data_IF_174734140370
#
_entry.id   IF_174734140370
#
_cell.length_a   1.000
_cell.length_b   1.000
_cell.length_c   1.000
_cell.angle_alpha   90.00
_cell.angle_beta   90.00
_cell.angle_gamma   90.00
#
_symmetry.space_group_name_H-M   'P 1'
#
loop_
_entity.id
_entity.type
_entity.pdbx_description
1 polymer ?
#
# COMPACT_ATOMS: atom_id res chain seq x y z
N UNK A 1 -0.40 46.27 -27.34
CA UNK A 1 1.50 46.09 -27.36
C UNK A 1 1.51 45.00 -26.11
N UNK A 2 1.83 43.73 -26.75
CA UNK A 2 2.40 43.52 -25.98
C UNK A 2 2.63 42.56 -24.64
N UNK A 3 1.80 41.40 -24.57
CA UNK A 3 1.78 40.66 -24.85
C UNK A 3 3.47 39.03 -24.70
N UNK A 4 2.73 39.08 -23.11
CA UNK A 4 4.59 38.19 -22.49
C UNK A 4 3.69 36.74 -22.15
N UNK A 5 3.61 35.75 -22.43
CA UNK A 5 2.93 34.60 -21.60
C UNK A 5 4.29 34.12 -21.05
N UNK A 6 4.00 33.75 -19.70
CA UNK A 6 5.40 33.02 -18.97
C UNK A 6 5.35 31.42 -19.73
N UNK A 7 6.53 31.16 -20.13
CA UNK A 7 6.80 29.34 -20.75
C UNK A 7 6.68 28.67 -19.55
N UNK A 8 6.44 27.55 -19.92
CA UNK A 8 6.00 26.45 -18.93
C UNK A 8 7.45 26.28 -18.54
N UNK A 9 8.01 25.93 -17.49
CA UNK A 9 9.17 24.96 -17.18
C UNK A 9 8.76 23.69 -16.36
N UNK A 10 9.53 22.54 -17.64
CA UNK A 10 9.87 21.12 -17.39
C UNK A 10 10.70 20.95 -16.21
N UNK A 11 9.78 20.46 -15.84
CA UNK A 11 10.51 19.66 -14.10
C UNK A 11 11.81 18.73 -14.98
N UNK A 12 13.24 18.89 -14.87
CA UNK A 12 14.32 18.46 -14.83
C UNK A 12 13.62 16.73 -14.05
N UNK A 13 13.70 16.34 -14.54
CA UNK A 13 14.27 14.62 -13.69
C UNK A 13 15.76 14.77 -13.29
N UNK A 14 15.86 14.67 -11.66
CA UNK A 14 17.00 14.36 -11.20
C UNK A 14 17.60 13.18 -11.28
N UNK A 15 18.47 12.87 -12.08
CA UNK A 15 19.13 11.41 -12.67
C UNK A 15 19.85 11.25 -11.52
N UNK A 16 19.50 10.15 -10.16
CA UNK A 16 20.08 9.57 -9.61
C UNK A 16 20.96 8.82 -10.08
N UNK A 17 22.61 9.43 -9.53
CA UNK A 17 23.03 8.54 -9.83
C UNK A 17 23.74 6.89 -9.31
N UNK A 18 23.27 6.05 -9.47
CA UNK A 18 22.91 4.96 -8.62
C UNK A 18 24.44 3.98 -8.84
N UNK A 19 25.03 3.94 -7.27
CA UNK A 19 26.15 2.70 -7.73
C UNK A 19 25.59 1.74 -6.50
N UNK A 20 25.19 0.99 -7.54
CA UNK A 20 24.32 -0.26 -6.86
C UNK A 20 23.97 -1.46 -7.82
N UNK A 21 24.58 -2.55 -7.62
CA UNK A 21 24.16 -4.02 -8.39
C UNK A 21 22.86 -4.04 -9.31
N UNK A 22 23.01 -3.71 -10.67
CA UNK A 22 21.65 -3.81 -11.53
C UNK A 22 21.76 -5.26 -11.31
N UNK A 23 19.79 -5.74 -11.58
CA UNK A 23 19.30 -6.46 -12.02
C UNK A 23 19.57 -6.93 -13.43
N UNK A 24 21.19 -7.27 -13.19
CA UNK A 24 21.66 -7.60 -14.57
C UNK A 24 21.19 -8.89 -14.86
N UNK A 25 21.12 -9.17 -16.75
CA UNK A 25 20.84 -10.53 -17.04
C UNK A 25 21.92 -11.34 -16.89
N UNK A 26 21.50 -12.60 -16.48
CA UNK A 26 22.92 -13.56 -16.55
C UNK A 26 23.03 -13.81 -17.27
N UNK A 27 24.03 -14.07 -18.16
CA UNK A 27 24.22 -14.53 -19.59
C UNK A 27 24.01 -16.36 -19.28
N UNK A 28 22.91 -16.20 -20.57
CA UNK A 28 22.33 -17.76 -20.10
C UNK A 28 23.42 -18.51 -20.82
N UNK A 29 24.04 -19.77 -20.05
CA UNK A 29 25.22 -20.30 -20.55
C UNK A 29 23.90 -21.58 -21.21
N UNK A 30 24.07 -21.58 -22.49
CA UNK A 30 22.78 -22.66 -22.64
C UNK A 30 23.21 -23.76 -22.67
N UNK A 31 21.78 -24.56 -22.02
CA UNK A 31 21.89 -25.97 -21.87
C UNK A 31 20.93 -26.95 -22.41
N UNK A 32 21.42 -27.57 -23.44
CA UNK A 32 21.16 -28.33 -24.67
C UNK A 32 20.01 -28.66 -24.66
N UNK A 33 19.13 -28.00 -25.92
CA UNK A 33 18.02 -29.09 -26.35
C UNK A 33 18.00 -30.49 -26.08
N UNK A 34 17.04 -31.31 -25.31
CA UNK A 34 16.65 -32.19 -25.28
C UNK A 34 15.54 -32.43 -25.92
N UNK A 35 15.52 -32.80 -27.34
CA UNK A 35 14.20 -32.82 -28.07
C UNK A 35 13.56 -34.09 -27.79
N UNK A 36 12.81 -34.36 -26.86
CA UNK A 36 11.70 -35.97 -26.38
C UNK A 36 10.21 -34.88 -26.32
N UNK A 37 9.51 -34.81 -27.11
CA UNK A 37 8.25 -34.92 -27.62
C UNK A 37 7.41 -35.34 -25.97
N UNK A 38 7.22 -35.20 -25.05
CA UNK A 38 6.03 -34.86 -23.89
C UNK A 38 5.71 -33.73 -23.43
N UNK A 39 4.16 -33.89 -23.94
CA UNK A 39 3.43 -32.05 -23.19
C UNK A 39 4.49 -32.27 -21.69
N UNK A 40 5.51 -31.13 -21.74
CA UNK A 40 6.25 -30.64 -20.35
C UNK A 40 4.97 -30.12 -20.28
N UNK A 41 3.99 -30.54 -18.81
CA UNK A 41 3.03 -29.57 -17.62
C UNK A 41 3.97 -28.19 -17.55
N UNK A 42 3.46 -27.37 -18.00
CA UNK A 42 4.27 -25.57 -17.87
C UNK A 42 3.91 -25.16 -16.52
N UNK A 43 4.95 -25.48 -16.31
CA UNK A 43 5.51 -25.11 -14.68
C UNK A 43 4.72 -23.64 -14.27
N UNK A 44 4.65 -23.42 -13.73
CA UNK A 44 4.09 -22.32 -12.87
C UNK A 44 4.86 -21.32 -12.30
N UNK A 45 4.72 -20.10 -12.55
CA UNK A 45 5.40 -18.49 -13.02
C UNK A 45 5.81 -18.44 -11.17
N UNK A 46 4.82 -18.48 -11.01
CA UNK A 46 4.76 -18.33 -9.10
C UNK A 46 4.40 -19.43 -8.39
N UNK A 47 5.20 -19.93 -7.38
CA UNK A 47 4.99 -20.74 -6.15
C UNK A 47 4.89 -20.53 -5.10
N UNK A 48 4.39 -21.27 -3.79
CA UNK A 48 4.87 -20.77 -2.62
C UNK A 48 6.33 -21.45 -1.93
N UNK A 49 6.74 -20.96 -1.60
CA UNK A 49 8.37 -21.54 -0.31
C UNK A 49 8.20 -20.74 1.26
N UNK A 50 9.02 -21.70 2.05
CA UNK A 50 9.07 -21.11 3.15
C UNK A 50 9.88 -19.55 3.20
N UNK A 51 10.41 -18.66 2.06
CA UNK A 51 10.51 -17.80 2.43
C UNK A 51 9.86 -16.72 1.78
N UNK A 52 8.33 -17.39 0.56
CA UNK A 52 7.48 -16.00 0.70
C UNK A 52 7.15 -16.49 -1.53
N UNK A 53 6.76 -16.09 -1.80
CA UNK A 53 6.05 -16.43 -3.31
C UNK A 53 7.60 -16.31 -4.20
N UNK A 54 7.55 -17.05 -4.60
CA UNK A 54 8.77 -17.52 -5.90
C UNK A 54 8.67 -17.66 -7.07
N UNK A 55 9.31 -17.03 -8.24
CA UNK A 55 9.55 -17.19 -9.70
C UNK A 55 10.06 -18.10 -10.05
N UNK A 56 10.17 -19.60 -10.52
CA UNK A 56 11.46 -20.29 -10.18
C UNK A 56 12.55 -19.90 -11.48
N UNK A 57 11.58 -19.16 -12.95
CA UNK A 57 12.18 -19.23 -13.74
C UNK A 57 13.27 -17.91 -13.78
N UNK A 58 12.42 -16.91 -12.61
CA UNK A 58 13.97 -15.86 -12.99
C UNK A 58 14.47 -15.97 -11.61
N UNK A 59 14.30 -16.62 -10.32
CA UNK A 59 15.15 -16.95 -9.42
C UNK A 59 15.06 -15.72 -8.30
N UNK A 60 13.91 -15.22 -7.88
CA UNK A 60 13.10 -14.35 -7.08
C UNK A 60 12.01 -14.29 -6.79
N UNK A 61 11.61 -13.78 -5.43
CA UNK A 61 10.65 -13.86 -4.93
C UNK A 61 9.63 -12.70 -4.83
N UNK A 62 8.91 -12.66 -4.69
CA UNK A 62 7.66 -11.28 -4.54
C UNK A 62 7.14 -11.19 -2.89
N UNK A 63 7.37 -10.04 -2.70
CA UNK A 63 7.30 -9.35 -1.24
C UNK A 63 7.73 -11.08 -0.05
N UNK A 64 8.71 -11.34 -0.11
CA UNK A 64 9.39 -12.48 0.78
C UNK A 64 9.37 -12.02 2.47
N UNK A 65 8.57 -12.43 3.03
CA UNK A 65 8.70 -12.79 4.41
C UNK A 65 9.67 -13.15 5.39
N UNK A 66 10.87 -13.52 4.62
CA UNK A 66 12.19 -13.90 5.05
C UNK A 66 13.35 -13.27 3.79
N UNK A 67 14.53 -13.10 4.38
CA UNK A 67 15.79 -12.45 3.57
C UNK A 67 15.99 -13.16 2.77
N UNK A 68 15.89 -12.89 1.73
CA UNK A 68 16.34 -13.60 0.28
C UNK A 68 17.46 -12.69 -0.76
N UNK A 69 18.03 -13.11 -1.79
CA UNK A 69 18.58 -12.91 -2.41
C UNK A 69 18.15 -11.72 -3.64
N UNK A 70 16.93 -11.72 -3.70
CA UNK A 70 16.54 -11.14 -4.86
C UNK A 70 14.83 -11.12 -4.52
N UNK A 71 14.33 -9.89 -4.08
CA UNK A 71 13.14 -9.41 -3.96
C UNK A 71 12.57 -8.21 -4.88
N UNK A 72 11.74 -8.61 -5.00
CA UNK A 72 10.22 -7.58 -5.96
C UNK A 72 9.51 -7.05 -4.89
N UNK A 73 9.26 -5.83 -4.22
CA UNK A 73 8.37 -5.69 -3.40
C UNK A 73 7.36 -4.84 -4.41
N UNK A 74 5.85 -5.14 -3.80
CA UNK A 74 4.66 -4.86 -4.44
C UNK A 74 4.49 -3.42 -3.49
N UNK A 75 4.63 -3.05 -2.54
CA UNK A 75 4.41 -1.92 -1.40
C UNK A 75 5.08 -1.72 -0.26
N UNK A 76 5.03 -0.83 0.37
CA UNK A 76 5.79 -0.50 1.41
C UNK A 76 5.28 -1.24 2.91
N UNK A 77 3.93 -1.69 3.07
CA UNK A 77 3.71 -2.32 4.16
C UNK A 77 4.62 -2.62 4.67
N UNK A 78 4.69 -3.20 6.10
CA UNK A 78 5.50 -4.30 6.94
C UNK A 78 5.31 -5.34 6.94
N UNK A 79 4.57 -6.26 6.29
CA UNK A 79 4.14 -7.61 6.03
C UNK A 79 5.22 -7.69 4.64
N UNK A 80 4.78 -6.78 3.55
CA UNK A 80 4.94 -7.00 2.14
C UNK A 80 6.43 -6.74 1.96
N UNK A 81 7.04 -5.25 3.07
CA UNK A 81 8.50 -5.20 2.74
C UNK A 81 9.24 -5.15 4.02
N UNK A 82 9.77 -6.20 3.98
CA UNK A 82 11.06 -6.62 4.84
C UNK A 82 12.19 -6.41 4.81
N UNK A 83 13.28 -5.97 5.75
CA UNK A 83 14.57 -5.85 5.48
C UNK A 83 15.12 -7.06 5.92
N UNK A 84 16.59 -6.87 4.48
CA UNK A 84 17.49 -7.95 5.17
C UNK A 84 17.37 -9.00 3.51
N UNK A 85 17.18 -8.08 2.52
CA UNK A 85 17.15 -8.41 1.01
C UNK A 85 18.43 -7.88 0.42
N UNK A 86 19.76 -8.84 -0.25
CA UNK A 86 20.75 -8.69 -1.01
C UNK A 86 20.34 -7.81 -2.08
N UNK A 87 19.15 -8.05 -2.71
CA UNK A 87 18.21 -6.64 -4.24
C UNK A 87 17.17 -6.46 -3.93
N UNK A 88 17.05 -5.39 -4.08
CA UNK A 88 15.22 -5.30 -3.97
C UNK A 88 15.05 -4.00 -5.63
N UNK A 89 13.95 -5.04 -6.11
CA UNK A 89 13.14 -4.26 -6.89
C UNK A 89 11.68 -3.88 -6.68
N UNK A 90 11.92 -2.33 -6.78
CA UNK A 90 10.39 -1.47 -6.43
C UNK A 90 10.12 -0.69 -7.86
N UNK A 91 8.51 0.07 -7.61
CA UNK A 91 8.44 1.12 -7.81
C UNK A 91 9.66 2.27 -7.44
N UNK A 92 9.97 3.41 -8.58
CA UNK A 92 11.01 4.29 -8.13
C UNK A 92 10.48 5.31 -7.38
N UNK A 93 8.74 5.40 -7.46
CA UNK A 93 8.02 6.39 -6.83
C UNK A 93 7.89 5.62 -5.47
N UNK A 94 7.94 4.74 -4.67
CA UNK A 94 8.09 4.36 -3.50
C UNK A 94 9.54 4.51 -2.75
N UNK A 95 10.16 4.35 -3.40
CA UNK A 95 11.92 4.67 -3.16
C UNK A 95 11.96 5.35 -1.69
N UNK A 96 11.06 6.57 -1.20
CA UNK A 96 11.10 7.80 -0.58
C UNK A 96 10.40 7.14 0.94
N UNK A 97 9.22 5.86 1.20
CA UNK A 97 8.53 5.28 1.80
C UNK A 97 9.42 4.14 2.32
N UNK A 98 9.89 3.92 1.11
CA UNK A 98 10.37 2.33 1.21
C UNK A 98 12.00 2.49 2.00
N UNK A 99 12.67 3.63 1.92
CA UNK A 99 13.99 4.52 2.73
C UNK A 99 13.65 4.90 4.21
N UNK A 100 12.39 5.52 4.35
CA UNK A 100 12.02 5.78 5.19
C UNK A 100 11.53 4.75 6.34
N UNK A 101 11.22 3.41 6.10
CA UNK A 101 11.04 2.63 6.85
C UNK A 101 12.20 1.93 6.74
N UNK A 102 12.61 0.96 5.65
CA UNK A 102 13.93 0.10 5.94
C UNK A 102 15.37 0.43 6.25
N UNK A 103 15.55 1.74 5.69
CA UNK A 103 17.20 2.29 6.04
C UNK A 103 17.39 3.10 5.01
N UNK A 104 17.97 4.24 4.84
CA UNK A 104 18.50 4.86 3.87
C UNK A 104 19.46 4.01 3.01
N UNK A 105 20.21 2.97 3.37
CA UNK A 105 21.59 2.13 2.69
C UNK A 105 20.28 0.57 1.51
N UNK A 106 19.08 0.83 2.00
CA UNK A 106 18.30 -0.17 1.29
C UNK A 106 18.53 -0.56 -0.16
N UNK A 107 18.97 -1.89 -0.62
CA UNK A 107 19.72 -1.99 -2.17
C UNK A 107 18.64 -1.86 -2.96
N UNK A 108 18.17 -0.73 -2.79
CA UNK A 108 16.76 -0.42 -4.22
C UNK A 108 16.99 0.10 -5.50
N UNK A 109 17.00 -1.34 -6.53
CA UNK A 109 16.45 -0.52 -7.89
C UNK A 109 14.93 -0.11 -8.35
N UNK A 110 14.96 1.20 -8.49
CA UNK A 110 13.58 1.92 -8.62
C UNK A 110 13.14 1.92 -10.26
N UNK A 111 11.71 0.81 -10.54
CA UNK A 111 11.25 1.04 -11.79
C UNK A 111 10.17 2.09 -12.07
N UNK A 112 10.22 2.48 -13.32
CA UNK A 112 8.95 3.47 -13.54
C UNK A 112 7.88 2.42 -13.38
N UNK A 113 6.10 3.15 -13.64
CA UNK A 113 5.95 2.00 -13.88
C UNK A 113 5.10 2.15 -15.24
N UNK A 114 5.44 0.75 -15.71
CA UNK A 114 5.35 0.44 -17.05
C UNK A 114 6.52 -0.32 -17.50
N UNK A 115 7.93 0.58 -16.99
CA UNK A 115 8.99 0.18 -17.04
C UNK A 115 9.37 -1.54 -17.32
N UNK A 116 9.88 -1.89 -17.54
CA UNK A 116 10.56 -3.65 -17.59
C UNK A 116 11.98 -3.70 -17.41
N UNK A 117 12.17 -5.02 -16.96
CA UNK A 117 13.21 -5.41 -16.93
C UNK A 117 13.34 -7.05 -17.18
N UNK A 118 14.64 -7.42 -17.87
CA UNK A 118 14.25 -8.83 -17.76
C UNK A 118 15.47 -9.44 -16.98
N UNK A 119 14.95 -10.84 -16.30
CA UNK A 119 15.68 -11.38 -15.52
C UNK A 119 15.45 -12.50 -15.49
N UNK A 120 16.61 -13.69 -15.73
CA UNK A 120 16.59 -14.89 -16.30
C UNK A 120 15.52 -15.56 -17.40
N UNK A 121 14.99 -14.70 -18.30
CA UNK A 121 14.54 -14.98 -19.20
C UNK A 121 12.76 -14.14 -18.94
N UNK A 122 12.87 -14.57 -17.64
CA UNK A 122 11.13 -13.30 -16.98
C UNK A 122 11.20 -11.96 -16.88
N UNK A 123 10.39 -11.51 -17.76
CA UNK A 123 10.23 -10.20 -18.42
C UNK A 123 9.66 -9.47 -16.97
N UNK A 124 9.76 -8.81 -16.83
CA UNK A 124 8.90 -7.88 -14.98
C UNK A 124 8.87 -6.42 -15.31
N UNK A 125 7.81 -6.48 -15.07
CA UNK A 125 7.00 -5.02 -15.13
C UNK A 125 6.05 -4.94 -13.39
N UNK A 126 6.34 -3.16 -13.21
CA UNK A 126 5.09 -2.83 -12.42
C UNK A 126 4.33 -1.86 -12.76
N UNK A 127 2.97 -2.31 -12.21
CA UNK A 127 1.48 -1.27 -12.63
C UNK A 127 1.09 -1.08 -11.32
N UNK A 128 0.44 0.66 -11.07
CA UNK A 128 0.40 0.80 -10.49
C UNK A 128 -0.90 0.21 -10.03
N UNK A 129 -1.54 -0.22 -8.28
CA UNK A 129 -2.27 -0.99 -7.44
C UNK A 129 -3.33 0.11 -7.01
N UNK A 130 -3.20 0.65 -6.74
CA UNK A 130 -4.00 2.26 -5.84
C UNK A 130 -3.96 2.07 -4.45
N UNK A 131 -3.61 1.40 -3.98
CA UNK A 131 -3.75 0.75 -2.45
C UNK A 131 -3.02 2.31 -2.00
N UNK A 132 -1.79 2.47 -1.72
CA UNK A 132 -0.74 3.82 -1.41
C UNK A 132 0.47 3.91 -2.50
N UNK A 133 1.33 4.91 -1.73
CA UNK A 133 2.13 5.79 -2.63
C UNK A 133 3.15 4.53 -2.99
N UNK A 134 3.34 4.57 -4.71
CA UNK A 134 4.19 3.83 -5.12
C UNK A 134 3.97 1.86 -5.03
N UNK A 135 2.49 1.63 -4.66
CA UNK A 135 1.79 0.66 -4.46
C UNK A 135 1.81 -0.13 -6.12
N UNK A 136 2.41 -1.27 -6.33
CA UNK A 136 2.30 -1.48 -7.56
C UNK A 136 1.91 -3.39 -7.87
N UNK A 137 1.37 -4.17 -8.94
CA UNK A 137 0.99 -5.45 -9.30
C UNK A 137 2.48 -5.32 -9.88
N UNK A 138 2.67 -6.78 -9.42
CA UNK A 138 3.67 -7.12 -10.21
C UNK A 138 3.29 -8.07 -11.48
N UNK A 139 3.76 -7.76 -12.94
CA UNK A 139 3.55 -8.07 -13.76
C UNK A 139 4.74 -9.17 -14.52
N UNK A 140 4.76 -10.81 -14.52
CA UNK A 140 5.63 -11.35 -14.96
C UNK A 140 5.35 -12.19 -16.23
N UNK A 141 5.84 -11.79 -17.16
CA UNK A 141 6.07 -12.68 -18.68
C UNK A 141 7.28 -13.31 -19.27
N UNK A 142 6.46 -14.51 -19.42
CA UNK A 142 7.67 -15.73 -19.68
C UNK A 142 7.56 -16.92 -20.31
N UNK A 143 7.71 -17.55 -21.53
CA UNK A 143 7.25 -18.17 -22.33
C UNK A 143 6.06 -18.26 -22.86
N UNK A 144 5.65 -17.37 -23.28
CA UNK A 144 4.57 -16.70 -23.81
C UNK A 144 2.98 -16.54 -22.76
N UNK A 145 3.32 -16.60 -21.46
CA UNK A 145 2.35 -16.14 -20.08
C UNK A 145 2.92 -15.55 -20.05
N UNK A 146 1.54 -14.91 -19.21
CA UNK A 146 1.22 -13.58 -18.23
C UNK A 146 0.64 -13.85 -16.96
N UNK A 147 1.52 -13.75 -15.97
CA UNK A 147 0.74 -13.97 -14.23
C UNK A 147 1.26 -12.29 -13.80
N UNK A 148 0.08 -12.05 -13.18
CA UNK A 148 0.50 -10.92 -12.25
C UNK A 148 -0.12 -10.79 -10.79
N UNK A 149 0.82 -10.94 -9.83
CA UNK A 149 0.62 -10.59 -8.65
C UNK A 149 0.28 -9.39 -7.89
N UNK A 150 -0.77 -8.69 -7.43
CA UNK A 150 -1.69 -7.76 -7.26
C UNK A 150 -0.97 -7.04 -6.17
N UNK A 151 -0.36 -7.69 -5.06
CA UNK A 151 0.02 -7.25 -4.07
C UNK A 151 -1.22 -6.52 -3.27
N UNK A 152 -1.45 -5.70 -1.92
CA UNK A 152 -2.54 -5.12 -2.05
C UNK A 152 -2.69 -3.97 -2.79
N UNK A 153 -4.73 -3.67 -3.28
CA UNK A 153 -4.82 -2.94 -3.89
C UNK A 153 -6.01 -2.22 -3.52
N UNK A 154 -6.65 -1.07 -4.15
CA UNK A 154 -7.84 0.10 -3.72
C UNK A 154 -8.16 -0.23 -5.50
N UNK A 155 -9.51 -0.94 -5.78
CA UNK A 155 -10.42 -0.49 -6.68
C UNK A 155 -12.24 0.02 -6.08
N UNK A 156 -12.37 1.40 -6.00
CA UNK A 156 -13.62 1.59 -5.40
C UNK A 156 -15.01 1.12 -6.26
N UNK A 157 -16.18 1.15 -5.97
CA UNK A 157 -16.96 0.14 -6.81
C UNK A 157 -17.70 1.55 -7.16
N UNK A 158 -17.61 3.06 -7.03
CA UNK A 158 -17.80 4.17 -6.96
C UNK A 158 -17.06 4.89 -8.04
N UNK A 159 -16.27 4.10 -8.52
CA UNK A 159 -14.66 4.71 -9.83
C UNK A 159 -13.93 5.96 -8.88
N UNK A 160 -13.87 6.04 -7.57
CA UNK A 160 -13.06 7.25 -6.79
C UNK A 160 -11.68 6.55 -6.62
N UNK A 161 -10.71 7.13 -6.96
CA UNK A 161 -9.20 6.67 -6.36
C UNK A 161 -9.00 7.35 -5.03
N UNK A 162 -8.10 6.96 -4.57
CA UNK A 162 -6.96 7.41 -3.54
C UNK A 162 -6.33 8.50 -4.14
N UNK A 163 -6.41 9.23 -3.53
CA UNK A 163 -5.98 10.98 -4.35
C UNK A 163 -4.44 11.14 -3.78
N UNK A 164 -3.54 9.82 -3.10
CA UNK A 164 -2.15 10.39 -2.73
C UNK A 164 -1.57 9.10 -3.62
N UNK A 165 -2.25 8.30 -4.40
CA UNK A 165 -1.47 7.38 -5.49
C UNK A 165 -2.17 7.46 -6.42
N UNK A 166 -0.89 6.58 -7.44
CA UNK A 166 -1.60 6.27 -9.21
C UNK A 166 -2.55 5.45 -9.09
N UNK A 167 -3.84 5.49 -9.99
CA UNK A 167 -5.23 4.49 -9.21
C UNK A 167 -4.42 3.54 -10.01
N UNK A 168 -5.75 2.37 -9.60
CA UNK A 168 -5.27 0.90 -10.22
C UNK A 168 -5.16 0.67 -11.30
N UNK A 169 -4.73 0.18 -12.04
CA UNK A 169 -4.99 -0.26 -13.62
C UNK A 169 -4.71 -1.75 -14.27
N UNK A 170 -6.14 -2.28 -14.46
CA UNK A 170 -6.14 -2.99 -14.92
C UNK A 170 -5.27 -3.70 -16.15
N UNK A 171 -4.61 -5.08 -15.50
CA UNK A 171 -3.54 -5.91 -16.40
C UNK A 171 -3.91 -7.06 -16.62
N UNK A 172 -3.97 -6.85 -17.86
CA UNK A 172 -4.42 -8.62 -18.68
C UNK A 172 -3.59 -9.66 -18.22
N UNK A 173 -4.13 -10.70 -17.91
CA UNK A 173 -2.81 -11.72 -17.49
C UNK A 173 -3.61 -13.57 -18.01
N UNK A 174 -2.98 -14.10 -17.84
CA UNK A 174 -3.69 -15.75 -17.86
C UNK A 174 -3.89 -16.33 -16.60
N UNK A 175 -3.31 -15.53 -15.28
CA UNK A 175 -2.97 -15.90 -14.19
C UNK A 175 -2.84 -15.02 -13.32
N UNK A 176 -3.79 -14.59 -12.10
CA UNK A 176 -3.73 -13.58 -11.47
C UNK A 176 -4.19 -13.97 -10.03
N UNK A 177 -3.00 -13.53 -9.29
CA UNK A 177 -2.52 -13.41 -7.27
C UNK A 177 -3.16 -12.38 -7.02
N UNK A 178 -4.09 -12.65 -6.08
CA UNK A 178 -5.34 -11.94 -5.79
C UNK A 178 -5.05 -11.70 -4.01
N UNK A 179 -5.13 -10.21 -3.58
CA UNK A 179 -5.80 -9.77 -2.02
C UNK A 179 -7.23 -10.82 -1.45
N UNK A 180 -7.23 -10.51 -0.68
CA UNK A 180 -8.49 -10.75 -0.29
C UNK A 180 -9.23 -10.44 1.23
N UNK A 181 -8.36 -9.38 1.80
CA UNK A 181 -8.82 -8.83 2.90
C UNK A 181 -10.34 -8.56 3.13
N UNK A 182 -11.15 -7.29 2.18
CA UNK A 182 -12.10 -7.68 2.18
C UNK A 182 -12.98 -8.19 1.57
N UNK A 183 -12.63 -9.79 1.10
CA UNK A 183 -13.37 -10.17 0.49
C UNK A 183 -14.98 -11.00 1.04
N UNK A 184 -15.70 -10.44 1.36
CA UNK A 184 -17.03 -10.79 1.77
C UNK A 184 -18.06 -10.03 1.21
N UNK A 185 -19.00 -10.39 1.14
CA UNK A 185 -20.12 -9.41 0.57
C UNK A 185 -21.09 -8.26 1.41
N UNK A 186 -20.22 -8.03 2.76
CA UNK A 186 -20.56 -7.27 3.83
C UNK A 186 -19.83 -6.41 3.77
N UNK A 187 -18.70 -6.20 2.86
CA UNK A 187 -17.84 -5.04 2.80
C UNK A 187 -17.96 -4.36 1.38
N UNK A 188 -18.88 -3.02 1.90
CA UNK A 188 -19.30 -2.72 0.62
C UNK A 188 -18.55 -0.58 1.06
N UNK A 189 -18.26 -0.54 0.44
CA UNK A 189 -17.43 1.22 1.21
C UNK A 189 -18.34 2.19 0.37
N UNK A 190 -19.06 2.76 1.50
CA UNK A 190 -19.45 4.34 0.84
C UNK A 190 -18.90 5.31 0.16
N UNK A 191 -19.34 6.13 -0.78
CA UNK A 191 -18.81 7.05 -1.40
C UNK A 191 -17.58 7.95 0.07
N UNK A 192 -16.28 7.83 -0.63
CA UNK A 192 -15.25 8.71 0.04
C UNK A 192 -15.74 10.27 0.42
N UNK A 193 -16.24 10.89 -0.18
CA UNK A 193 -16.70 12.10 -0.10
C UNK A 193 -17.84 12.44 1.09
N UNK A 194 -18.82 11.11 1.57
CA UNK A 194 -19.84 10.92 2.58
C UNK A 194 -18.70 10.42 3.98
N UNK A 195 -17.35 9.69 3.88
CA UNK A 195 -16.93 9.52 4.70
C UNK A 195 -15.67 10.35 5.39
N UNK A 196 -15.45 11.15 4.65
CA UNK A 196 -14.88 13.03 4.88
C UNK A 196 -15.46 13.66 5.24
N UNK A 197 -16.79 13.51 4.39
CA UNK A 197 -18.07 15.03 5.61
C UNK A 197 -18.12 14.54 6.64
N UNK A 198 -18.05 12.79 7.16
CA UNK A 198 -18.49 12.80 8.53
C UNK A 198 -17.32 13.29 9.50
N UNK A 199 -16.00 12.94 9.16
CA UNK A 199 -14.88 13.43 9.76
C UNK A 199 -14.74 14.71 10.21
N UNK A 200 -15.08 15.20 8.84
CA UNK A 200 -15.17 16.61 9.02
C UNK A 200 -15.81 17.51 10.05
N UNK A 201 -17.08 16.83 10.36
CA UNK A 201 -18.66 17.41 10.74
C UNK A 201 -18.02 17.18 12.39
N UNK A 202 -17.53 15.56 12.76
CA UNK A 202 -17.11 15.38 13.90
C UNK A 202 -15.60 15.94 14.63
N UNK A 203 -14.96 16.68 13.70
CA UNK A 203 -13.86 17.20 13.56
C UNK A 203 -14.48 18.92 14.22
N UNK A 204 -15.41 19.60 13.58
CA UNK A 204 -15.83 21.38 13.90
C UNK A 204 -16.62 20.52 14.48
N UNK A 205 -17.30 19.37 15.41
CA UNK A 205 -17.98 19.76 16.76
C UNK A 205 -16.98 19.87 17.45
N UNK A 206 -16.08 19.04 17.72
CA UNK A 206 -14.94 19.24 18.65
C UNK A 206 -14.31 19.90 18.90
N UNK A 207 -13.65 20.56 17.53
CA UNK A 207 -12.91 22.03 17.61
C UNK A 207 -14.20 23.50 17.97
N UNK A 208 -15.06 23.03 18.48
CA UNK A 208 -16.08 24.05 18.68
C UNK A 208 -16.40 23.58 20.54
N UNK A 209 -15.80 22.76 20.56
CA UNK A 209 -15.90 22.47 22.14
C UNK A 209 -14.97 22.46 22.65
N UNK A 210 -13.61 23.27 22.26
CA UNK A 210 -12.56 23.22 22.53
C UNK A 210 -11.65 21.98 22.84
N UNK A 211 -12.00 20.81 22.19
CA UNK A 211 -11.47 19.57 22.13
C UNK A 211 -10.64 19.08 20.99
N UNK A 212 -9.14 18.47 21.33
CA UNK A 212 -8.41 17.85 19.95
C UNK A 212 -9.60 16.29 19.97
N UNK A 213 -9.40 15.91 18.16
CA UNK A 213 -10.25 14.80 17.93
C UNK A 213 -8.71 14.56 17.58
N UNK A 214 -8.37 13.20 18.15
CA UNK A 214 -7.58 12.38 17.58
C UNK A 214 -7.70 11.24 16.91
N UNK A 215 -7.45 11.00 15.58
CA UNK A 215 -8.09 9.93 14.55
C UNK A 215 -6.94 9.46 14.32
N UNK A 216 -7.38 7.54 14.71
CA UNK A 216 -6.03 6.50 14.84
C UNK A 216 -6.44 6.32 13.27
N UNK A 217 -5.22 6.13 12.61
CA UNK A 217 -5.02 5.34 11.21
C UNK A 217 -3.52 4.77 11.18
N UNK A 218 -3.60 4.00 10.55
CA UNK A 218 -1.90 3.75 9.93
C UNK A 218 -1.49 4.65 9.55
N UNK A 219 0.02 4.45 10.20
CA UNK A 219 1.11 5.44 9.60
C UNK A 219 1.34 5.68 8.44
N UNK A 220 1.68 4.75 7.39
CA UNK A 220 1.85 4.77 5.90
C UNK A 220 0.77 4.73 5.49
N UNK A 221 0.06 5.37 4.22
CA UNK A 221 -0.90 4.96 2.91
C UNK A 221 -2.37 6.05 3.94
N UNK A 222 -3.00 5.24 5.18
CA UNK A 222 -4.18 5.51 5.54
C UNK A 222 -3.76 7.27 6.14
N UNK A 223 -3.08 7.31 6.71
CA UNK A 223 -2.80 8.67 7.65
C UNK A 223 -2.46 9.97 6.44
N UNK A 224 -1.92 9.93 5.36
CA UNK A 224 -1.67 10.53 4.02
C UNK A 224 -2.65 10.90 3.43
N UNK A 225 -3.85 9.56 3.03
CA UNK A 225 -5.26 9.81 2.49
C UNK A 225 -6.19 10.39 3.46
N UNK A 226 -6.10 10.14 4.80
CA UNK A 226 -7.52 11.42 5.32
C UNK A 226 -6.37 12.72 5.52
N UNK A 227 -5.39 12.62 5.80
CA UNK A 227 -4.95 14.38 5.28
C UNK A 227 -4.83 14.80 4.20
N UNK A 228 -5.00 13.99 3.06
CA UNK A 228 -5.07 14.73 1.72
C UNK A 228 -6.95 14.63 1.75
N UNK A 229 -8.11 14.47 2.49
CA UNK A 229 -9.33 14.19 2.17
C UNK A 229 -10.05 14.83 3.15
N UNK A 230 -9.80 15.64 4.17
CA UNK A 230 -9.97 16.31 5.49
C UNK A 230 -9.77 17.85 4.78
N UNK A 231 -10.62 18.56 5.41
CA UNK A 231 -10.63 20.42 4.86
C UNK A 231 -9.67 20.83 6.18
N UNK A 232 -8.88 21.01 5.52
CA UNK A 232 -7.67 21.78 6.48
C UNK A 232 -7.66 23.04 6.57
N UNK A 233 -8.90 23.89 6.43
CA UNK A 233 -9.58 25.08 7.38
C UNK A 233 -10.69 25.17 8.62
N UNK A 234 -10.87 24.17 8.67
CA UNK A 234 -11.44 23.47 10.18
C UNK A 234 -10.32 24.03 11.63
N UNK A 235 -9.16 23.24 11.10
CA UNK A 235 -8.16 24.22 12.20
C UNK A 235 -6.87 23.44 12.29
N UNK A 236 -6.20 23.19 13.00
CA UNK A 236 -4.58 23.15 13.07
C UNK A 236 -4.76 21.72 13.09
N UNK A 237 -3.55 20.60 11.91
CA UNK A 237 -3.58 19.34 11.97
C UNK A 237 -2.12 19.30 12.26
N UNK A 238 -2.17 17.88 13.65
CA UNK A 238 -1.03 17.37 14.24
C UNK A 238 -1.17 16.05 13.88
N UNK A 239 0.05 15.59 13.49
CA UNK A 239 0.86 14.02 13.09
C UNK A 239 1.71 13.67 14.21
N UNK A 240 1.26 12.19 14.44
CA UNK A 240 2.53 11.75 15.41
C UNK A 240 3.44 11.67 14.79
N UNK A 241 4.90 11.33 15.68
CA UNK A 241 6.22 11.28 14.42
C UNK A 241 6.86 10.31 13.53
N UNK A 242 5.89 9.26 14.21
CA UNK A 242 5.75 8.24 12.93
C UNK A 242 5.48 7.96 11.45
N UNK A 243 4.22 9.66 11.66
CA UNK A 243 3.66 9.86 10.31
C UNK A 243 4.45 10.66 9.38
N UNK A 244 5.40 11.90 10.37
CA UNK A 244 5.68 13.33 9.70
C UNK A 244 6.65 12.57 8.84
N UNK A 245 7.99 11.73 9.03
CA UNK A 245 8.51 11.18 7.78
C UNK A 245 7.78 10.79 6.66
N UNK A 246 6.79 9.83 6.77
CA UNK A 246 5.87 9.33 5.55
C UNK A 246 5.60 10.72 4.81
N UNK A 247 4.40 11.95 5.67
CA UNK A 247 4.43 12.81 5.05
C UNK A 247 5.09 13.93 3.82
N UNK A 248 6.69 13.50 4.94
CA UNK A 248 7.81 14.26 3.83
C UNK A 248 8.26 13.29 2.65
N UNK A 249 8.13 12.26 2.52
CA UNK A 249 8.15 11.41 1.16
C UNK A 249 7.08 11.57 0.23
N UNK A 250 5.64 11.62 1.00
CA UNK A 250 4.96 11.54 -0.10
C UNK A 250 4.78 13.03 -1.05
N UNK A 251 4.94 14.59 -0.17
CA UNK A 251 5.40 15.53 -0.52
C UNK A 251 6.32 15.67 -1.75
N UNK A 252 7.72 15.09 -1.75
CA UNK A 252 8.86 14.62 -2.40
C UNK A 252 8.17 13.83 -3.73
N UNK A 253 7.40 12.83 -3.70
CA UNK A 253 6.72 12.29 -4.66
C UNK A 253 5.47 13.48 -5.57
N UNK A 254 5.41 14.93 -5.10
CA UNK A 254 4.34 15.34 -5.59
C UNK A 254 2.99 15.52 -5.44
N UNK A 255 2.65 14.42 -3.93
CA UNK A 255 1.31 14.62 -3.62
C UNK A 255 1.18 15.71 -2.55
N UNK A 256 -0.16 16.64 -3.30
CA UNK A 256 -0.18 17.77 -1.99
C UNK A 256 -0.90 16.86 -0.66
N UNK A 257 -0.24 17.50 0.46
CA UNK A 257 -0.52 17.66 1.82
C UNK A 257 -0.80 18.39 2.36
N UNK A 258 -1.77 18.74 3.29
CA UNK A 258 -1.72 20.11 3.98
C UNK A 258 -0.63 20.16 5.21
N UNK A 259 -0.39 21.38 5.83
CA UNK A 259 0.44 21.62 6.16
C UNK A 259 0.03 20.96 7.92
N UNK A 260 1.18 20.14 8.68
CA UNK A 260 0.69 19.40 9.97
C UNK A 260 1.94 19.43 10.68
N UNK A 261 2.20 19.72 11.75
CA UNK A 261 2.98 20.00 13.13
C UNK A 261 2.71 18.43 13.72
N UNK A 262 3.94 18.29 14.36
CA UNK A 262 4.12 17.32 15.30
C UNK A 262 3.93 17.85 17.02
N UNK A 263 3.77 17.07 18.21
CA UNK A 263 3.45 17.59 18.75
C UNK A 263 4.71 18.39 19.73
N UNK A 264 5.86 17.72 19.08
CA UNK A 264 7.14 18.81 19.63
C UNK A 264 7.46 20.41 19.15
N UNK A 265 6.79 20.13 17.57
CA UNK A 265 7.15 21.22 16.83
C UNK A 265 5.74 22.37 16.89
N UNK A 266 4.54 22.02 17.75
CA UNK A 266 3.60 23.27 17.67
C UNK A 266 3.65 24.18 18.65
N UNK A 267 3.48 25.34 16.99
CA UNK A 267 4.07 26.88 17.66
C UNK A 267 3.11 27.06 19.07
N UNK A 268 1.98 26.80 19.69
CA UNK A 268 1.53 27.25 20.50
C UNK A 268 0.58 26.25 21.10
N UNK A 269 0.71 25.38 22.20
CA UNK A 269 0.03 24.43 22.81
C UNK A 269 -1.38 24.90 22.48
N UNK A 270 -2.08 25.81 22.65
CA UNK A 270 -3.53 26.50 22.64
C UNK A 270 -4.08 26.24 21.37
N UNK A 271 -3.20 25.62 20.69
CA UNK A 271 -3.77 25.32 18.95
C UNK A 271 -4.20 23.85 19.36
N UNK A 272 -3.97 23.12 20.27
CA UNK A 272 -4.37 21.25 20.37
C UNK A 272 -5.85 21.79 20.53
N UNK A 273 -6.12 22.47 21.12
CA UNK A 273 -7.78 22.82 21.17
C UNK A 273 -9.11 22.83 20.30
N UNK A 274 -8.36 23.17 18.90
CA UNK A 274 -9.18 22.71 18.06
C UNK A 274 -8.34 22.25 17.27
N UNK A 275 -7.51 21.16 17.04
CA UNK A 275 -6.59 20.18 16.14
C UNK A 275 -7.47 19.24 16.07
N UNK A 276 -7.58 18.68 14.82
CA UNK A 276 -6.97 17.00 13.87
C UNK A 276 -5.67 16.49 14.57
N UNK A 277 -5.77 15.63 15.36
CA UNK A 277 -4.34 14.89 15.67
C UNK A 277 -4.41 13.13 15.06
N UNK A 278 -3.48 13.36 13.93
CA UNK A 278 -3.82 12.27 13.17
C UNK A 278 -2.15 10.91 13.80
N UNK A 279 -2.41 9.86 14.04
CA UNK A 279 -1.67 8.96 15.17
C UNK A 279 -1.62 7.62 14.59
N UNK A 280 -0.95 6.75 14.82
CA UNK A 280 -1.34 4.75 14.53
C UNK A 280 -2.18 4.78 15.77
N UNK A 281 -2.91 3.48 15.60
CA UNK A 281 -3.68 2.81 16.84
C UNK A 281 -2.98 2.49 17.91
N UNK A 282 -1.35 2.01 17.84
CA UNK A 282 -0.56 1.92 18.54
C UNK A 282 -0.35 2.79 19.87
N UNK A 283 -0.67 4.32 19.28
CA UNK A 283 -1.02 5.46 20.58
C UNK A 283 -1.81 5.52 21.56
N UNK A 284 -3.01 4.29 20.89
CA UNK A 284 -4.45 4.71 22.03
C UNK A 284 -4.51 4.18 23.47
N UNK A 285 -4.62 5.01 24.68
CA UNK A 285 -4.26 4.87 25.42
C UNK A 285 -2.81 4.95 25.99
N UNK A 286 -2.19 5.49 25.04
CA UNK A 286 -0.57 5.49 25.40
C UNK A 286 -0.42 7.03 26.01
N UNK A 287 0.95 6.91 26.79
CA UNK A 287 1.74 8.54 27.64
C UNK A 287 1.61 9.41 26.64
N UNK A 288 1.76 8.69 25.23
CA UNK A 288 2.08 10.30 24.09
C UNK A 288 0.25 10.72 24.27
N UNK A 289 -0.92 9.53 24.05
CA UNK A 289 -2.43 10.35 24.07
C UNK A 289 -2.69 11.35 24.91
N UNK A 290 -2.48 11.00 26.32
CA UNK A 290 -2.56 11.77 27.49
C UNK A 290 -1.80 12.89 27.28
N UNK A 291 -1.32 13.39 26.58
CA UNK A 291 -0.52 14.52 26.74
C UNK A 291 -1.93 15.20 25.29
N UNK A 292 -2.54 15.03 24.70
CA UNK A 292 -3.60 15.76 24.34
C UNK A 292 -4.65 16.24 24.87
N UNK A 293 -4.85 15.95 26.64
CA UNK A 293 -5.41 16.47 27.52
C UNK A 293 -7.42 15.47 27.40
N UNK A 294 -8.30 16.19 27.16
CA UNK A 294 -9.47 15.88 27.01
C UNK A 294 -9.75 15.64 25.67
N UNK A 295 -9.84 14.82 24.83
CA UNK A 295 -10.00 14.57 23.94
C UNK A 295 -11.18 13.54 23.33
N UNK A 296 -11.71 13.87 22.10
CA UNK A 296 -12.54 12.72 21.26
C UNK A 296 -11.56 11.88 20.60
N UNK A 297 -12.07 10.75 20.19
CA UNK A 297 -11.43 9.76 19.30
C UNK A 297 -12.32 9.34 18.46
N UNK A 298 -11.43 8.69 17.46
CA UNK A 298 -11.88 8.21 16.21
C UNK A 298 -11.18 6.97 15.98
N UNK A 299 -11.30 5.84 14.72
CA UNK A 299 -10.96 5.06 14.24
C UNK A 299 -10.97 4.68 12.86
N UNK A 300 -10.03 5.55 11.63
CA UNK A 300 -10.26 5.35 10.57
C UNK A 300 -9.91 3.56 9.96
N UNK A 301 -10.39 2.69 9.50
CA UNK A 301 -10.53 1.36 9.10
C UNK A 301 -11.56 0.73 8.43
N UNK A 302 -11.68 -0.29 7.50
CA UNK A 302 -12.45 -0.77 6.55
C UNK A 302 -12.70 -1.71 7.81
N UNK A 303 -12.52 -2.30 8.57
CA UNK A 303 -12.89 -3.20 9.99
C UNK A 303 -14.09 -2.38 10.64
N UNK A 304 -13.76 -1.10 10.54
CA UNK A 304 -14.97 -0.36 11.35
C UNK A 304 -16.62 -0.22 10.64
N UNK A 305 -16.53 -1.43 9.37
CA UNK A 305 -17.88 -1.71 9.02
C UNK A 305 -18.45 -2.68 9.84
N UNK A 306 -17.80 -3.63 10.38
CA UNK A 306 -18.56 -4.46 11.50
C UNK A 306 -18.65 -3.52 13.18
N UNK A 307 -19.71 -4.17 13.45
CA UNK A 307 -20.27 -3.57 15.08
C UNK A 307 -19.82 -4.23 15.96
N UNK A 308 -19.05 -5.65 16.00
CA UNK A 308 -17.99 -6.52 16.89
C UNK A 308 -16.11 -5.32 16.74
N UNK A 309 -16.22 -5.06 15.74
CA UNK A 309 -14.81 -4.23 15.48
C UNK A 309 -14.74 -2.92 16.05
N UNK A 310 -16.02 -2.56 15.93
CA UNK A 310 -16.17 -0.58 16.34
C UNK A 310 -15.80 -1.26 17.93
N UNK A 311 -16.66 -2.33 18.90
CA UNK A 311 -16.70 -2.00 20.22
C UNK A 311 -14.88 -2.10 20.57
N UNK A 312 -14.47 -3.08 19.81
CA UNK A 312 -13.47 -4.03 20.64
C UNK A 312 -12.40 -3.11 20.87
N UNK A 313 -12.23 -2.07 19.74
CA UNK A 313 -11.51 -0.63 19.48
C UNK A 313 -11.91 0.29 21.03
N UNK A 314 -12.78 0.42 21.50
CA UNK A 314 -13.08 1.25 22.33
C UNK A 314 -13.31 2.69 22.35
N UNK A 315 -13.18 3.01 21.02
CA UNK A 315 -13.24 4.43 20.69
C UNK A 315 -14.59 5.39 20.46
N UNK A 316 -14.52 6.18 20.28
CA UNK A 316 -15.67 7.11 20.53
C UNK A 316 -16.54 7.50 19.00
N UNK A 317 -15.55 7.31 17.97
CA UNK A 317 -15.98 6.95 16.92
C UNK A 317 -15.58 6.06 15.54
N UNK A 318 -16.44 5.41 15.08
CA UNK A 318 -15.68 4.49 13.85
C UNK A 318 -15.83 5.24 12.65
N UNK A 319 -15.14 5.23 11.70
CA UNK A 319 -14.96 6.13 10.07
C UNK A 319 -14.29 4.89 9.72
N UNK A 320 -15.73 4.11 8.28
CA UNK A 320 -15.09 3.15 7.20
C UNK A 320 -14.60 3.86 6.08
N UNK A 321 -12.94 3.67 6.50
CA UNK A 321 -11.98 4.23 5.29
C UNK A 321 -11.39 3.34 5.16
N UNK A 322 -11.23 2.12 4.04
CA UNK A 322 -10.16 1.46 3.58
C UNK A 322 -9.48 2.24 2.42
N UNK A 323 -7.70 1.41 2.29
CA UNK A 323 -7.57 1.43 1.10
C UNK A 323 -7.43 -0.09 0.50
N UNK A 324 -7.55 -0.63 0.90
CA UNK A 324 -8.01 -2.05 0.60
C UNK A 324 -9.37 -2.15 -0.91
N UNK A 325 -9.69 -2.56 -1.70
CA UNK A 325 -10.73 -3.08 -2.39
C UNK A 325 -12.20 -3.79 -1.70
N UNK A 326 -13.15 -3.25 -2.08
CA UNK A 326 -14.20 -3.72 -1.57
C UNK A 326 -14.57 -5.14 -1.86
N UNK A 327 -15.80 -6.03 -2.04
CA UNK A 327 -15.97 -6.98 -2.09
C UNK A 327 -16.41 -6.84 -3.48
N UNK A 328 -17.06 -6.18 -4.20
CA UNK A 328 -17.40 -5.32 -5.54
C UNK A 328 -16.10 -5.10 -6.18
N UNK A 329 -15.05 -4.17 -5.52
CA UNK A 329 -14.10 -3.85 -5.62
C UNK A 329 -13.02 -4.89 -6.24
N UNK A 330 -13.04 -5.83 -5.49
CA UNK A 330 -11.98 -7.31 -5.85
C UNK A 330 -12.77 -8.29 -6.77
N UNK A 331 -14.28 -8.18 -7.25
CA UNK A 331 -14.45 -8.87 -8.58
C UNK A 331 -14.61 -8.29 -9.40
N UNK A 332 -14.33 -6.60 -9.75
CA UNK A 332 -14.01 -5.43 -10.96
C UNK A 332 -12.53 -5.63 -11.32
N UNK A 333 -11.81 -5.84 -10.20
CA UNK A 333 -10.51 -6.30 -10.88
C UNK A 333 -9.65 -6.98 -11.10
N UNK A 334 -10.66 -8.75 -10.51
CA UNK A 334 -10.35 -9.58 -11.29
C UNK A 334 -11.19 -9.85 -12.52
N UNK A 335 -11.94 -9.40 -12.93
CA UNK A 335 -13.25 -9.59 -13.84
C UNK A 335 -11.75 -8.60 -15.20
N UNK A 336 -11.67 -7.08 -14.78
CA UNK A 336 -11.15 -6.50 -15.71
C UNK A 336 -9.56 -7.34 -16.03
N UNK A 337 -8.87 -8.26 -15.73
CA UNK A 337 -7.42 -9.05 -15.74
C UNK A 337 -8.29 -9.86 -17.08
N UNK A 338 -8.94 -10.82 -16.95
CA UNK A 338 -9.50 -11.55 -18.14
C UNK A 338 -8.57 -12.90 -17.76
N UNK A 339 -8.63 -13.17 -16.28
CA UNK A 339 -7.64 -14.11 -15.65
C UNK A 339 -8.83 -15.39 -16.01
N UNK A 340 -8.30 -16.57 -16.19
CA UNK A 340 -9.11 -18.23 -16.28
C UNK A 340 -8.49 -18.82 -15.31
N UNK A 341 -7.29 -18.42 -14.88
CA UNK A 341 -6.77 -18.79 -13.18
C UNK A 341 -6.40 -17.86 -12.11
N UNK A 342 -6.89 -18.00 -11.07
CA UNK A 342 -6.87 -17.12 -9.58
C UNK A 342 -6.57 -17.43 -8.54
N UNK A 343 -6.00 -16.86 -8.10
CA UNK A 343 -4.67 -17.52 -6.99
C UNK A 343 -5.35 -16.44 -5.93
N UNK A 344 -6.00 -16.41 -4.70
CA UNK A 344 -6.23 -16.07 -3.53
C UNK A 344 -5.30 -16.07 -2.43
N UNK A 345 -4.57 -15.41 -2.07
CA UNK A 345 -3.55 -15.08 -0.89
C UNK A 345 -4.17 -15.05 0.10
N UNK A 346 -3.81 -13.79 0.89
CA UNK A 346 -4.89 -13.66 2.45
C UNK A 346 -6.20 -12.83 2.43
N UNK A 347 -6.67 -13.19 3.90
CA UNK A 347 -7.78 -12.26 4.00
C UNK A 347 -8.36 -13.41 4.04
N UNK A 348 -9.71 -13.79 3.29
CA UNK A 348 -10.97 -14.12 3.26
C UNK A 348 -11.04 -15.61 1.98
N UNK A 349 -9.60 -16.23 2.04
CA UNK A 349 -9.36 -16.85 0.96
C UNK A 349 -10.68 -17.91 0.84
N UNK A 350 -11.12 -18.81 1.89
CA UNK A 350 -11.89 -19.67 0.97
C UNK A 350 -13.06 -19.57 0.44
N UNK A 351 -13.99 -18.28 1.21
CA UNK A 351 -15.07 -17.92 0.72
C UNK A 351 -14.56 -16.87 -0.49
N UNK A 352 -13.88 -16.15 -1.29
CA UNK A 352 -13.41 -16.35 -2.27
C UNK A 352 -12.76 -17.11 -3.72
N UNK A 353 -12.17 -17.99 -2.75
CA UNK A 353 -12.30 -19.32 -3.74
C UNK A 353 -13.55 -19.67 -4.28
N UNK A 354 -14.13 -20.17 -3.23
CA UNK A 354 -15.35 -20.47 -3.06
C UNK A 354 -16.17 -20.00 -4.51
N UNK A 355 -16.33 -18.58 -4.15
CA UNK A 355 -17.34 -17.82 -5.21
C UNK A 355 -16.70 -17.58 -6.60
N UNK A 356 -15.63 -17.64 -6.67
CA UNK A 356 -14.52 -17.71 -8.25
C UNK A 356 -14.98 -18.99 -9.03
N UNK A 357 -14.79 -20.11 -7.99
CA UNK A 357 -15.39 -21.40 -9.11
C UNK A 357 -16.61 -21.39 -8.98
N UNK A 358 -17.88 -20.84 -8.25
CA UNK A 358 -18.66 -20.99 -8.48
C UNK A 358 -19.06 -19.89 -9.68
N UNK A 359 -18.18 -19.18 -10.04
CA UNK A 359 -18.13 -18.02 -11.70
C UNK A 359 -17.87 -18.81 -13.14
N UNK A 360 -17.32 -20.41 -12.27
CA UNK A 360 -16.47 -20.74 -14.04
C UNK A 360 -15.08 -20.78 -13.72
N UNK A 361 -14.14 -19.73 -12.94
CA UNK A 361 -12.68 -19.61 -12.64
C UNK A 361 -11.99 -20.93 -12.02
N UNK A 362 -10.65 -21.23 -12.62
CA UNK A 362 -10.20 -21.75 -11.96
C UNK A 362 -9.30 -21.50 -10.71
N UNK A 363 -9.92 -21.73 -9.36
CA UNK A 363 -9.37 -20.69 -8.40
C UNK A 363 -9.06 -21.92 -7.06
N UNK A 364 -7.88 -21.13 -6.73
CA UNK A 364 -7.23 -21.97 -5.66
C UNK A 364 -6.27 -21.02 -4.60
N UNK A 365 -6.05 -21.32 -3.56
CA UNK A 365 -5.00 -20.48 -2.50
C UNK A 365 -3.88 -20.73 -2.57
N UNK A 366 -2.84 -19.57 -2.13
CA UNK A 366 -1.76 -20.14 -1.89
C UNK A 366 -1.40 -19.32 -0.64
N UNK A 367 -0.73 -20.13 0.63
CA UNK A 367 -0.22 -20.12 2.34
C UNK A 367 0.68 -18.73 2.17
N UNK A 368 0.30 -17.77 2.47
CA UNK A 368 1.24 -16.79 3.04
C UNK A 368 1.23 -16.23 4.23
N UNK A 369 2.83 -15.69 4.92
CA UNK A 369 2.57 -14.87 6.15
C UNK A 369 1.84 -13.37 6.12
N UNK A 370 1.47 -13.38 5.47
CA UNK A 370 1.09 -11.49 5.26
C UNK A 370 -0.09 -11.76 6.65
N UNK A 371 -0.12 -10.31 7.02
CA UNK A 371 -0.88 -10.14 8.41
C UNK A 371 -2.43 -9.73 7.58
N UNK A 372 -3.69 -10.99 8.62
CA UNK A 372 -5.11 -11.08 8.37
C UNK A 372 -5.50 -9.32 8.68
N UNK A 373 -4.99 -8.52 9.67
CA UNK A 373 -5.20 -7.11 10.35
C UNK A 373 -3.70 -6.62 9.73
N UNK A 374 -3.76 -5.45 8.99
CA UNK A 374 -2.91 -4.42 8.38
C UNK A 374 -1.97 -4.27 9.97
N UNK A 375 -1.07 -5.04 10.10
CA UNK A 375 -0.27 -5.17 11.11
C UNK A 375 1.15 -4.21 11.04
N UNK A 376 0.75 -2.68 10.23
CA UNK A 376 1.58 -1.85 9.95
C UNK A 376 2.49 -1.27 11.08
N UNK A 377 1.51 -1.18 12.06
CA UNK A 377 2.18 -0.69 13.89
C UNK A 377 2.79 -1.47 14.81
N UNK A 378 3.22 -2.80 14.50
CA UNK A 378 3.63 -4.11 15.75
C UNK A 378 5.04 -3.11 15.27
N UNK A 379 5.76 -2.49 15.03
CA UNK A 379 7.36 -2.57 14.97
C UNK A 379 7.65 -1.35 14.52
N UNK A 380 7.03 -0.35 14.93
CA UNK A 380 8.18 1.47 14.84
C UNK A 380 8.34 1.50 16.31
N UNK A 381 9.58 0.57 16.46
CA UNK A 381 10.40 1.25 18.16
C UNK A 381 10.11 2.45 18.05
N UNK A 382 10.10 3.54 18.97
CA UNK A 382 10.38 4.54 19.61
C UNK A 382 11.65 4.70 19.08
N UNK A 383 12.31 6.29 18.16
CA UNK A 383 13.46 6.60 18.62
C UNK A 383 13.80 6.98 19.75
N UNK A 384 14.80 6.31 20.77
CA UNK A 384 15.10 6.18 22.02
C UNK A 384 15.41 8.27 21.88
N UNK A 385 14.80 8.23 22.87
CA UNK A 385 14.70 10.03 23.31
C UNK A 385 16.53 10.13 23.54
N UNK A 386 16.95 10.91 22.65
CA UNK A 386 18.02 11.10 22.65
C UNK A 386 18.30 12.03 24.03
N UNK A 387 18.69 11.74 25.48
CA UNK A 387 18.62 12.74 26.53
C UNK A 387 19.45 13.93 26.50
#
# INVERSE_FOLDING_TARGET
MSGLTPKGATPVARQSRFHGVRWVPSVVHGHGRDLRGGVTELQDLVVTRPQGLYCPPGDFYIDPWRPVDRAVITHAHADHARAGHRHVLATAVSEGVLRSRLGVALPLQGLAYGEAVVHNGVRISLHPAGHVLGSAQVRLEHAGRVWVASGDYYLSAHDERNPTCAPFEPVRCDCFITESTFGLPIYRWAPQAQVFGEIDAWWRANAAAGRPSLLLAYSFGKAQRLLAGVDPGIGPIVVHGAVAPLNAAYRDSGVPLPEAHTLGDLPDKRLLAGALVVAPPSVHASAWARRLGDFSDGFASGWMALRGARRRQGVDRGFVLSDHADWPGLQRAIAATGAERVIVTHGQEAVMVRWLREQGLQAESFRTEYGVDGGDDATVAEPAAAS
#
